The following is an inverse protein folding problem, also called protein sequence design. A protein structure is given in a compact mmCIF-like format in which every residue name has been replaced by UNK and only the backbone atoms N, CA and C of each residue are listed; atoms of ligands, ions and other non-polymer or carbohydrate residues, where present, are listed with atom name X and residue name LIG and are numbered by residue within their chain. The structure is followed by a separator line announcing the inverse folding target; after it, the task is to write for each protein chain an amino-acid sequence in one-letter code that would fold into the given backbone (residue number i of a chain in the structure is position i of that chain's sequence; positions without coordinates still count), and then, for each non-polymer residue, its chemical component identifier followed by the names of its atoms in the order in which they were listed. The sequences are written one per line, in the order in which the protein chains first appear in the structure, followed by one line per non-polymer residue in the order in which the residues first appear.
data_IF_692991785293
#
_entry.id   IF_692991785293
#
_cell.length_a   1.000
_cell.length_b   1.000
_cell.length_c   1.000
_cell.angle_alpha   90.00
_cell.angle_beta   90.00
_cell.angle_gamma   90.00
#
_symmetry.space_group_name_H-M   'P 1'
#
loop_
_entity.id
_entity.type
_entity.pdbx_description
1 polymer ?
#
# COMPACT_ATOMS: atom_id res chain seq x y z
N UNK A 1 21.42 5.86 -57.89
CA UNK A 1 22.25 4.84 -56.30
C UNK A 1 21.63 5.86 -55.10
N UNK A 2 22.64 7.09 -55.09
CA UNK A 2 22.05 8.22 -53.80
C UNK A 2 21.12 7.76 -53.46
N UNK A 3 20.11 8.08 -53.98
CA UNK A 3 18.58 8.32 -53.42
C UNK A 3 17.50 7.29 -52.63
N UNK A 4 18.67 6.39 -52.41
CA UNK A 4 18.27 4.38 -51.75
C UNK A 4 18.71 4.64 -50.77
N UNK A 5 20.06 5.18 -50.65
CA UNK A 5 21.39 5.20 -49.64
C UNK A 5 20.79 6.60 -48.30
N UNK A 6 20.18 7.71 -49.29
CA UNK A 6 19.74 8.73 -48.26
C UNK A 6 18.81 8.07 -47.67
N UNK A 7 17.56 7.26 -48.47
CA UNK A 7 16.11 6.86 -47.87
C UNK A 7 16.65 6.16 -46.69
N UNK A 8 17.47 5.22 -46.32
CA UNK A 8 18.03 3.77 -45.28
C UNK A 8 18.65 4.66 -44.36
N UNK A 9 19.44 6.05 -44.46
CA UNK A 9 19.94 6.62 -43.48
C UNK A 9 19.11 7.12 -42.60
N UNK A 10 17.81 8.08 -43.35
CA UNK A 10 16.79 8.39 -42.61
C UNK A 10 15.90 7.79 -42.02
N UNK A 11 15.62 6.52 -42.50
CA UNK A 11 14.72 5.23 -41.75
C UNK A 11 15.85 4.86 -40.40
N UNK A 12 16.80 4.79 -40.47
CA UNK A 12 17.57 4.38 -39.14
C UNK A 12 17.78 5.01 -38.11
N UNK A 13 17.75 6.93 -38.88
CA UNK A 13 17.77 7.74 -37.49
C UNK A 13 16.74 8.23 -36.98
N UNK A 14 15.14 8.24 -37.65
CA UNK A 14 14.00 7.36 -37.18
C UNK A 14 14.00 7.09 -36.34
N UNK A 15 14.14 5.39 -36.60
CA UNK A 15 14.17 4.57 -35.29
C UNK A 15 14.95 4.57 -33.75
N UNK A 16 16.22 5.47 -34.12
CA UNK A 16 17.12 5.89 -32.75
C UNK A 16 16.18 6.69 -31.80
N UNK A 17 15.54 7.49 -32.70
CA UNK A 17 15.13 8.51 -32.08
C UNK A 17 13.39 7.97 -31.28
N UNK A 18 13.04 6.83 -31.71
CA UNK A 18 11.95 6.37 -30.98
C UNK A 18 12.41 5.23 -29.54
N UNK A 19 13.49 4.81 -30.18
CA UNK A 19 14.53 3.90 -28.46
C UNK A 19 14.40 4.67 -27.62
N UNK A 20 14.92 6.08 -27.58
CA UNK A 20 14.98 7.05 -26.36
C UNK A 20 14.02 7.90 -26.06
N UNK A 21 13.27 7.82 -26.62
CA UNK A 21 11.62 8.43 -26.60
C UNK A 21 10.99 7.41 -25.05
N UNK A 22 10.61 6.00 -25.71
CA UNK A 22 10.25 5.09 -24.87
C UNK A 22 10.06 4.91 -23.55
N UNK A 23 10.87 4.98 -22.78
CA UNK A 23 12.62 5.45 -21.60
C UNK A 23 11.69 5.93 -20.34
N UNK A 24 11.60 7.50 -21.40
CA UNK A 24 10.96 8.70 -20.67
C UNK A 24 9.52 8.29 -20.10
N UNK A 25 8.75 7.90 -21.15
CA UNK A 25 6.99 7.80 -21.04
C UNK A 25 6.21 6.62 -19.71
N UNK A 26 7.43 5.67 -19.67
CA UNK A 26 6.80 4.52 -18.46
C UNK A 26 6.91 5.09 -17.38
N UNK A 27 7.57 6.44 -16.59
CA UNK A 27 7.71 7.14 -15.62
C UNK A 27 6.56 8.13 -15.51
N UNK A 28 5.08 8.31 -16.02
CA UNK A 28 4.12 8.93 -16.58
C UNK A 28 2.84 8.42 -15.87
N UNK A 29 3.02 7.29 -15.24
CA UNK A 29 2.19 6.89 -14.36
C UNK A 29 2.32 7.82 -13.11
N UNK A 30 0.93 8.58 -12.78
CA UNK A 30 1.01 9.27 -11.12
C UNK A 30 1.10 7.83 -10.26
N UNK A 31 2.56 7.27 -9.71
CA UNK A 31 2.42 6.64 -8.58
C UNK A 31 1.89 6.70 -7.99
N UNK A 32 0.71 6.21 -7.37
CA UNK A 32 0.47 6.16 -5.82
C UNK A 32 1.20 6.35 -4.79
N UNK A 33 1.40 6.93 -3.91
CA UNK A 33 2.59 7.77 -3.01
C UNK A 33 2.71 6.16 -1.91
N UNK A 34 2.78 4.96 -2.28
CA UNK A 34 2.44 3.50 -1.46
C UNK A 34 3.51 2.84 -1.49
N UNK A 35 4.65 2.58 -2.56
CA UNK A 35 5.97 2.47 -2.84
C UNK A 35 6.60 2.43 -1.63
N UNK A 36 6.96 1.94 -0.64
CA UNK A 36 8.34 1.53 0.41
C UNK A 36 7.94 0.45 1.56
N UNK A 37 6.68 0.56 1.98
CA UNK A 37 6.86 -0.26 3.12
C UNK A 37 5.48 -1.20 2.55
N UNK A 38 5.48 -2.47 3.15
CA UNK A 38 4.15 -3.55 2.98
C UNK A 38 4.33 -3.95 4.36
N UNK A 39 3.65 -3.37 5.69
CA UNK A 39 3.62 -4.24 6.66
C UNK A 39 3.21 -5.31 6.66
N UNK A 40 3.64 -6.46 7.37
CA UNK A 40 3.32 -7.71 7.46
C UNK A 40 3.04 -8.01 9.03
N UNK A 41 1.31 -8.19 8.98
CA UNK A 41 0.98 -9.19 10.23
C UNK A 41 1.45 -10.61 10.73
N UNK A 42 2.09 -10.84 11.24
CA UNK A 42 2.80 -12.01 11.84
C UNK A 42 1.62 -12.80 12.28
N UNK A 43 1.61 -13.96 12.76
CA UNK A 43 0.98 -14.84 13.41
C UNK A 43 0.90 -14.75 14.62
N UNK A 44 1.61 -14.15 15.61
CA UNK A 44 1.38 -13.97 16.85
C UNK A 44 0.93 -12.09 17.34
N UNK A 45 0.62 -11.65 16.27
CA UNK A 45 0.24 -10.48 15.97
C UNK A 45 1.23 -8.57 15.92
N UNK A 46 2.58 -9.54 16.10
CA UNK A 46 3.41 -8.67 15.30
C UNK A 46 3.74 -7.94 14.36
N UNK A 47 3.36 -6.64 14.08
CA UNK A 47 3.61 -6.05 12.42
C UNK A 47 5.14 -5.63 12.18
N UNK A 48 5.37 -6.08 11.21
CA UNK A 48 6.78 -5.68 10.98
C UNK A 48 7.04 -5.50 9.64
N UNK A 49 8.41 -4.71 9.03
CA UNK A 49 8.17 -3.64 8.08
C UNK A 49 8.77 -5.52 7.20
N UNK A 50 9.84 -5.07 5.67
CA UNK A 50 10.10 -5.82 4.48
C UNK A 50 11.40 -6.40 5.12
N UNK A 51 11.94 -5.79 5.78
CA UNK A 51 13.20 -5.75 6.55
C UNK A 51 12.97 -6.98 7.98
N UNK A 52 12.10 -6.73 8.21
CA UNK A 52 11.99 -8.03 9.52
C UNK A 52 11.87 -6.73 10.96
N UNK A 53 11.80 -5.35 11.03
CA UNK A 53 11.89 -5.24 12.06
C UNK A 53 10.52 -4.50 12.31
N UNK A 54 10.28 -4.47 13.70
CA UNK A 54 9.04 -4.63 14.42
C UNK A 54 8.52 -3.33 14.38
N UNK A 55 7.55 -2.63 13.72
CA UNK A 55 6.74 -1.48 13.77
C UNK A 55 5.76 -1.27 14.67
N UNK A 56 5.45 -2.04 15.25
CA UNK A 56 4.03 -2.64 16.23
C UNK A 56 3.03 -4.09 16.44
N UNK A 57 2.03 -3.92 16.86
CA UNK A 57 1.39 -4.89 17.42
C UNK A 57 0.16 -4.76 17.32
N UNK A 58 -1.02 -5.87 17.21
CA UNK A 58 -2.42 -6.13 17.17
C UNK A 58 -2.62 -7.25 18.33
N UNK A 59 -2.97 -6.70 19.32
CA UNK A 59 -3.12 -7.33 20.55
C UNK A 59 -5.21 -7.25 20.85
N UNK A 60 -6.18 -8.52 20.64
CA UNK A 60 -6.99 -7.97 21.15
C UNK A 60 -8.05 -6.92 21.06
N UNK A 61 -7.70 -6.95 19.21
CA UNK A 61 -8.06 -5.81 18.35
C UNK A 61 -8.00 -4.29 18.64
N UNK A 62 -6.75 -4.29 19.80
CA UNK A 62 -5.74 -2.87 20.00
C UNK A 62 -4.73 -2.53 18.70
N UNK A 63 -4.80 -1.69 17.97
CA UNK A 63 -3.24 -1.68 17.97
C UNK A 63 -2.76 -0.61 18.52
N UNK A 64 -1.09 -1.02 18.72
CA UNK A 64 -0.21 -0.59 19.35
C UNK A 64 1.18 -0.40 18.09
N UNK A 65 1.64 0.80 18.37
CA UNK A 65 2.74 0.72 17.93
C UNK A 65 4.40 -0.04 18.94
N UNK A 66 5.76 0.54 18.22
CA UNK A 66 6.52 -0.27 18.71
C UNK A 66 7.14 -0.12 20.56
N UNK A 67 6.38 1.15 20.80
CA UNK A 67 6.58 1.26 22.31
C UNK A 67 5.55 0.44 23.14
N UNK A 68 4.71 -0.38 22.46
CA UNK A 68 3.54 -0.87 23.49
C UNK A 68 2.18 0.49 23.13
N UNK A 69 2.48 1.44 22.74
CA UNK A 69 1.10 2.13 23.35
C UNK A 69 0.13 2.47 21.97
N UNK A 70 -1.35 2.36 22.51
CA UNK A 70 -2.47 2.18 21.65
C UNK A 70 -2.69 3.39 20.94
N UNK A 71 -2.46 3.08 19.17
CA UNK A 71 -2.64 3.88 18.13
C UNK A 71 -4.21 3.56 17.98
N UNK A 72 -4.41 2.90 17.63
CA UNK A 72 -6.27 2.14 17.47
C UNK A 72 -6.58 1.07 17.99
N UNK A 73 -8.01 0.89 17.50
CA UNK A 73 -9.26 -0.12 17.82
C UNK A 73 -9.58 -0.54 16.70
N UNK A 74 -9.57 -1.83 16.43
CA UNK A 74 -10.96 -2.39 15.67
C UNK A 74 -11.40 -3.19 16.48
N UNK A 75 -12.76 -2.69 16.14
CA UNK A 75 -14.06 -3.28 16.71
C UNK A 75 -14.26 -4.36 16.73
N UNK A 76 -15.32 -4.94 17.18
CA UNK A 76 -15.82 -6.68 17.01
C UNK A 76 -16.83 -6.80 15.59
N UNK A 77 -16.52 -5.58 15.01
CA UNK A 77 -17.49 -5.61 13.59
C UNK A 77 -16.10 -5.45 12.57
N UNK A 78 -15.18 -4.91 12.90
CA UNK A 78 -14.19 -4.49 11.73
C UNK A 78 -14.13 -3.26 12.21
N UNK A 79 -14.69 -2.10 11.99
CA UNK A 79 -14.34 -0.97 12.13
C UNK A 79 -12.96 -0.52 12.80
N UNK A 80 -12.39 0.13 12.04
CA UNK A 80 -11.18 0.66 12.53
C UNK A 80 -11.41 2.29 12.90
N UNK A 81 -10.67 2.71 14.59
CA UNK A 81 -10.96 3.40 15.50
C UNK A 81 -9.42 3.61 15.36
N UNK A 82 -9.06 5.15 15.82
CA UNK A 82 -7.69 5.99 16.04
C UNK A 82 -8.00 6.16 17.97
N UNK A 83 -6.68 6.06 18.64
CA UNK A 83 -6.96 6.09 19.80
C UNK A 83 -8.21 6.70 20.50
N UNK A 84 -8.14 7.92 19.66
CA UNK A 84 -9.08 9.36 20.08
C UNK A 84 -10.52 8.94 19.63
N UNK A 85 -11.18 7.65 18.98
CA UNK A 85 -12.63 7.46 19.00
C UNK A 85 -12.94 7.76 17.45
N UNK A 86 -12.12 8.25 16.83
CA UNK A 86 -12.25 8.70 15.52
C UNK A 86 -12.43 8.07 14.58
N UNK A 87 -13.33 7.21 13.93
CA UNK A 87 -13.40 6.28 12.90
C UNK A 87 -12.55 6.60 11.60
N UNK A 88 -11.68 5.79 11.42
CA UNK A 88 -10.86 6.29 10.20
C UNK A 88 -11.29 5.05 8.76
N UNK A 89 -11.93 3.76 9.17
CA UNK A 89 -12.24 3.02 8.09
C UNK A 89 -13.75 2.31 8.82
N UNK A 90 -14.21 1.88 7.92
CA UNK A 90 -15.68 0.94 8.34
C UNK A 90 -15.74 -0.13 7.18
N UNK A 91 -16.00 -1.06 7.97
CA UNK A 91 -16.27 -2.86 7.12
C UNK A 91 -17.58 -2.37 7.05
N UNK A 92 -17.55 -2.68 5.28
CA UNK A 92 -18.75 -2.98 4.44
C UNK A 92 -19.21 -4.35 4.41
N UNK A 93 -20.29 -4.49 4.41
CA UNK A 93 -21.39 -5.87 4.39
C UNK A 93 -20.83 -7.07 3.21
N UNK A 94 -20.07 -6.57 2.79
CA UNK A 94 -19.10 -7.81 1.91
C UNK A 94 -17.98 -7.75 2.20
N UNK A 95 -17.55 -7.58 3.69
CA UNK A 95 -16.21 -7.19 3.57
C UNK A 95 -15.24 -6.59 3.75
N UNK A 96 -15.15 -5.87 2.71
CA UNK A 96 -14.42 -4.69 2.46
C UNK A 96 -14.47 -3.77 3.36
N UNK A 97 -13.44 -2.91 3.36
CA UNK A 97 -13.06 -1.63 4.36
C UNK A 97 -13.10 -0.05 3.34
N UNK A 98 -14.36 0.77 4.04
CA UNK A 98 -14.30 2.10 2.86
C UNK A 98 -13.25 3.03 4.31
N UNK A 99 -11.91 3.34 3.81
CA UNK A 99 -12.01 4.45 4.60
C UNK A 99 -12.24 6.03 4.45
N UNK A 100 -12.10 6.39 5.18
CA UNK A 100 -12.63 8.16 5.01
C UNK A 100 -12.54 8.70 3.94
N UNK A 101 -11.31 8.41 3.04
CA UNK A 101 -10.67 8.90 2.06
C UNK A 101 -11.54 8.55 0.80
N UNK A 102 -12.44 7.98 0.86
CA UNK A 102 -13.20 6.56 -0.01
C UNK A 102 -12.49 6.09 -0.84
N UNK A 103 -11.68 5.42 -0.41
CA UNK A 103 -10.78 3.96 -1.18
C UNK A 103 -11.43 2.57 -0.52
N UNK A 104 -11.66 1.97 -1.17
CA UNK A 104 -11.76 0.28 -0.53
C UNK A 104 -10.83 -0.29 -0.16
N UNK A 105 -10.27 -0.92 0.76
CA UNK A 105 -9.74 -1.97 0.91
C UNK A 105 -9.80 -3.56 1.63
N UNK A 106 -9.69 -4.25 0.42
CA UNK A 106 -10.03 -5.65 0.22
C UNK A 106 -8.58 -6.35 0.92
N UNK A 107 -9.30 -7.74 1.88
CA UNK A 107 -8.03 -8.80 2.43
C UNK A 107 -8.23 -9.89 1.23
N UNK A 108 -7.70 -10.13 0.72
CA UNK A 108 -7.36 -11.49 0.49
C UNK A 108 -7.61 -12.50 0.94
N UNK A 109 -8.39 -13.93 0.72
CA UNK A 109 -7.90 -15.38 1.46
C UNK A 109 -6.37 -15.60 1.93
N UNK A 110 -5.57 -15.28 1.12
CA UNK A 110 -4.16 -15.37 1.45
C UNK A 110 -3.66 -14.46 2.44
N UNK A 111 -4.61 -13.45 2.82
CA UNK A 111 -3.96 -12.83 4.02
C UNK A 111 -3.73 -10.82 3.06
N UNK A 112 -3.46 -10.99 1.54
CA UNK A 112 -2.86 -10.34 0.93
C UNK A 112 -3.85 -8.71 1.36
N UNK A 113 -3.61 -7.18 1.22
CA UNK A 113 -4.32 -6.59 1.78
C UNK A 113 -4.45 -5.86 0.65
N UNK A 114 -5.28 -5.39 0.05
CA UNK A 114 -5.18 -4.22 -1.09
C UNK A 114 -6.08 -3.02 -1.23
N UNK A 115 -5.39 -2.23 -1.82
CA UNK A 115 -6.51 -0.49 -1.91
C UNK A 115 -6.06 -0.23 -3.04
N UNK A 116 -7.52 -0.02 -3.77
CA UNK A 116 -7.51 0.46 -5.17
C UNK A 116 -6.59 -0.88 -5.66
N UNK A 117 -6.93 -1.85 -5.73
CA UNK A 117 -6.42 -2.98 -6.24
C UNK A 117 -4.54 -3.28 -6.35
N UNK A 118 -4.05 -2.42 -5.46
CA UNK A 118 -2.54 -2.55 -5.24
C UNK A 118 -2.07 -2.81 -3.96
N UNK A 119 -1.29 -4.20 -3.84
CA UNK A 119 -1.12 -4.30 -2.64
C UNK A 119 -0.36 -3.41 -1.77
N UNK A 120 -0.87 -3.36 -0.20
CA UNK A 120 -0.07 -2.46 0.37
C UNK A 120 0.18 -3.21 2.30
N UNK A 121 -0.17 -4.43 2.29
CA UNK A 121 0.00 -5.35 3.46
C UNK A 121 -0.15 -6.42 3.50
N UNK A 122 0.79 -7.39 4.23
CA UNK A 122 0.23 -8.81 4.27
C UNK A 122 -0.16 -9.50 5.61
N UNK A 123 -1.37 -10.07 5.55
CA UNK A 123 -1.38 -10.86 6.95
C UNK A 123 -0.91 -12.42 6.68
N UNK A 124 0.06 -12.95 7.71
CA UNK A 124 0.45 -14.70 7.78
C UNK A 124 -0.88 -15.02 8.00
N UNK A 125 -0.67 -16.38 7.02
CA UNK A 125 -1.58 -17.45 7.22
C UNK A 125 -2.21 -17.95 8.87
N UNK A 126 -0.87 -17.85 9.99
CA UNK A 126 -1.93 -18.30 11.41
C UNK A 126 -2.18 -17.06 11.63
N UNK A 127 -2.53 -16.06 11.26
CA UNK A 127 -3.21 -15.00 11.90
C UNK A 127 -4.78 -14.99 12.16
N UNK A 128 -5.14 -15.27 13.25
CA UNK A 128 -6.57 -15.55 13.31
C UNK A 128 -7.56 -14.78 12.73
N UNK A 129 -7.34 -13.51 12.36
CA UNK A 129 -8.49 -12.08 12.18
C UNK A 129 -8.02 -11.50 10.82
N UNK A 130 -8.15 -12.04 9.53
CA UNK A 130 -7.46 -11.66 8.36
C UNK A 130 -7.90 -10.26 8.03
N UNK A 131 -9.35 -10.16 8.53
CA UNK A 131 -9.72 -8.78 8.48
C UNK A 131 -9.26 -7.48 9.22
N UNK A 132 -7.96 -7.65 10.01
CA UNK A 132 -6.98 -7.08 11.03
C UNK A 132 -6.46 -6.02 9.85
N UNK A 133 -6.31 -6.64 8.19
CA UNK A 133 -5.28 -6.35 7.41
C UNK A 133 -5.57 -4.91 6.57
N UNK A 134 -6.68 -4.32 7.44
CA UNK A 134 -7.07 -2.84 7.08
C UNK A 134 -6.34 -2.23 7.70
N UNK A 135 -6.04 -2.25 9.25
CA UNK A 135 -5.73 -1.41 10.22
C UNK A 135 -4.22 -1.78 10.08
N UNK A 136 -3.80 -2.48 9.39
CA UNK A 136 -1.72 -2.38 8.50
C UNK A 136 -2.00 -1.34 8.04
N UNK A 137 -2.50 -0.89 6.81
CA UNK A 137 -2.39 -0.11 5.65
C UNK A 137 -2.75 1.50 6.45
N UNK A 138 -4.00 1.58 7.71
CA UNK A 138 -4.37 3.08 8.34
C UNK A 138 -3.75 3.29 8.82
N UNK A 139 -2.33 2.19 9.86
CA UNK A 139 -1.56 3.03 10.90
C UNK A 139 0.29 2.76 10.72
N UNK A 140 0.48 1.91 9.74
CA UNK A 140 1.32 1.16 9.69
C UNK A 140 2.14 1.80 8.19
N UNK A 141 1.21 1.78 7.37
CA UNK A 141 1.75 2.72 6.02
C UNK A 141 2.67 3.72 5.80
N UNK A 142 1.91 4.81 6.95
CA UNK A 142 2.10 6.36 7.25
C UNK A 142 3.24 7.27 8.07
N UNK A 143 4.10 5.58 8.41
CA UNK A 143 5.29 5.78 9.60
C UNK A 143 6.43 5.98 8.93
N UNK A 144 6.72 5.95 7.18
CA UNK A 144 8.23 6.43 6.45
C UNK A 144 7.92 7.79 6.49
N UNK A 145 9.50 8.79 7.14
CA UNK A 145 9.27 10.37 6.29
C UNK A 145 9.03 10.61 5.27
N UNK A 146 9.08 9.46 4.44
CA UNK A 146 8.57 9.92 2.96
C UNK A 146 7.34 9.95 2.38
N UNK A 147 6.50 9.40 3.16
CA UNK A 147 5.01 9.80 3.44
C UNK A 147 4.57 11.12 4.21
N UNK A 148 5.33 11.64 4.38
CA UNK A 148 5.31 13.31 4.52
C UNK A 148 4.58 14.34 3.49
N UNK A 149 5.26 13.51 2.24
CA UNK A 149 4.33 14.54 0.91
C UNK A 149 2.94 14.08 0.71
N UNK A 150 2.32 13.52 1.63
CA UNK A 150 1.28 12.98 1.12
C UNK A 150 -0.36 13.98 1.73
N UNK A 151 0.35 14.98 2.45
CA UNK A 151 -0.45 16.16 3.02
C UNK A 151 -0.69 17.51 2.58
N UNK A 152 0.37 17.83 1.55
CA UNK A 152 0.42 19.42 0.98
C UNK A 152 -0.30 18.64 -0.60
N UNK A 153 -1.09 19.84 -0.82
CA UNK A 153 -1.78 19.97 -2.37
C UNK A 153 -3.15 19.24 -2.73
#
# INVERSE_FOLDING_TARGET
MKNKTLLMIMLMVFALSFANAQESQQKREMAPKHRGMHPRLQADGTVVDDEGKTLGSIKNGKVCDETGKVIGVIAGHGDVTTANGKVIAKMQKDGTYKSMKGHVVTTDPDGVVKVAGKEVAKVEAGYKEKNHGCALHCFFSSKNEEAKEIDHH
#
